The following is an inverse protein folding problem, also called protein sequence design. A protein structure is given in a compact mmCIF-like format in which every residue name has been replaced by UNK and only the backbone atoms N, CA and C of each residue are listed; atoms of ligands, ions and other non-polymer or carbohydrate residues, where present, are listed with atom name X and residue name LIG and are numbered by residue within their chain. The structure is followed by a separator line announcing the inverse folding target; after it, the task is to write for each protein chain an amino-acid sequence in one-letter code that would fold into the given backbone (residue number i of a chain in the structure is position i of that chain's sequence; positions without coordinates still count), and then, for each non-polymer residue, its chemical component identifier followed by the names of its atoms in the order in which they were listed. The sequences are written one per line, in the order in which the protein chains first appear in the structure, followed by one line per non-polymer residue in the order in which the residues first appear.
data_IF_819840926849
#
_entry.id   IF_819840926849
#
_cell.length_a   1.000
_cell.length_b   1.000
_cell.length_c   1.000
_cell.angle_alpha   90.00
_cell.angle_beta   90.00
_cell.angle_gamma   90.00
#
_symmetry.space_group_name_H-M   'P 1'
#
loop_
_entity.id
_entity.type
_entity.pdbx_description
1 polymer ?
#
# COMPACT_ATOMS: atom_id res chain seq x y z
N UNK A 1 -18.83 7.16 -10.26
CA UNK A 1 -18.86 8.74 -9.08
C UNK A 1 -19.87 9.87 -9.96
N UNK A 2 -20.71 10.35 -8.72
CA UNK A 2 -21.24 12.02 -9.66
C UNK A 2 -19.95 12.86 -10.12
N UNK A 3 -20.81 13.86 -10.87
CA UNK A 3 -19.75 14.93 -11.05
C UNK A 3 -20.26 15.53 -9.94
N UNK A 4 -20.87 16.16 -9.39
CA UNK A 4 -21.24 16.66 -8.05
C UNK A 4 -20.36 16.77 -7.05
N UNK A 5 -20.45 15.21 -6.63
CA UNK A 5 -19.35 14.52 -5.82
C UNK A 5 -17.71 14.88 -6.17
N UNK A 6 -17.55 14.99 -7.18
CA UNK A 6 -16.19 15.38 -7.97
C UNK A 6 -15.52 16.95 -7.33
N UNK A 7 -16.94 17.72 -7.61
CA UNK A 7 -16.36 19.06 -7.09
C UNK A 7 -16.52 19.35 -5.87
N UNK A 8 -17.03 18.73 -5.58
CA UNK A 8 -17.32 18.49 -3.48
C UNK A 8 -15.93 18.47 -2.91
N UNK A 9 -15.52 17.40 -3.69
CA UNK A 9 -14.26 16.94 -2.86
C UNK A 9 -13.24 17.84 -3.36
N UNK A 10 -13.09 18.55 -4.70
CA UNK A 10 -11.91 19.05 -4.96
C UNK A 10 -11.93 20.65 -4.16
N UNK A 11 -12.84 21.01 -4.21
CA UNK A 11 -12.99 22.73 -3.64
C UNK A 11 -12.68 22.33 -1.96
N UNK A 12 -12.75 21.22 -1.50
CA UNK A 12 -12.89 20.89 0.11
C UNK A 12 -11.53 20.61 0.45
N UNK A 13 -11.31 19.80 -0.52
CA UNK A 13 -10.04 18.69 -0.48
C UNK A 13 -9.14 19.29 0.84
N UNK A 14 -8.74 20.46 0.79
CA UNK A 14 -7.16 21.10 1.93
C UNK A 14 -8.17 21.22 3.02
N UNK A 15 -9.25 20.65 3.37
CA UNK A 15 -9.79 20.87 4.73
C UNK A 15 -9.95 19.28 5.03
N UNK A 16 -9.85 18.32 4.78
CA UNK A 16 -9.86 17.13 5.16
C UNK A 16 -8.67 16.09 4.77
N UNK A 17 -8.35 15.89 5.99
CA UNK A 17 -6.88 14.56 5.98
C UNK A 17 -7.32 13.35 5.37
N UNK A 18 -8.67 13.10 5.35
CA UNK A 18 -8.79 12.05 4.38
C UNK A 18 -10.45 11.47 4.04
N UNK A 19 -10.61 10.74 3.24
CA UNK A 19 -12.39 10.84 2.80
C UNK A 19 -12.38 9.47 3.13
N UNK A 20 -13.92 9.33 4.12
CA UNK A 20 -14.33 7.75 4.27
C UNK A 20 -15.18 7.43 2.80
N UNK A 21 -15.09 6.28 2.39
CA UNK A 21 -15.92 5.77 1.21
C UNK A 21 -16.76 4.35 1.92
N UNK A 22 -17.96 4.42 1.89
CA UNK A 22 -18.52 3.23 2.11
C UNK A 22 -18.96 2.31 0.68
N UNK A 23 -18.80 1.44 0.06
CA UNK A 23 -19.19 0.23 -1.16
C UNK A 23 -20.24 -0.38 -0.61
N UNK A 24 -20.94 -0.82 -1.29
CA UNK A 24 -21.94 -2.08 -1.11
C UNK A 24 -20.98 -3.02 -2.39
N UNK A 25 -20.21 -3.67 -1.93
CA UNK A 25 -19.32 -4.52 -2.84
C UNK A 25 -19.28 -5.63 -2.15
N UNK A 26 -19.78 -7.17 -2.74
CA UNK A 26 -19.44 -8.42 -1.88
C UNK A 26 -17.84 -8.44 -1.58
N UNK A 27 -17.18 -8.11 -2.75
CA UNK A 27 -15.54 -8.62 -2.22
C UNK A 27 -14.85 -7.68 -1.19
N UNK A 28 -15.14 -6.81 -1.09
CA UNK A 28 -14.76 -6.00 0.30
C UNK A 28 -15.43 -6.30 1.36
N UNK A 29 -16.93 -6.70 1.13
CA UNK A 29 -17.31 -8.06 3.01
C UNK A 29 -16.52 -8.57 2.86
N UNK A 30 -16.08 -9.54 1.80
CA UNK A 30 -15.46 -10.58 1.86
C UNK A 30 -13.80 -10.57 2.46
N UNK A 31 -13.54 -9.64 2.41
CA UNK A 31 -11.69 -9.05 2.76
C UNK A 31 -12.03 -8.90 4.26
N UNK A 32 -13.24 -8.30 4.86
CA UNK A 32 -13.41 -7.68 6.44
C UNK A 32 -12.59 -8.73 7.78
N UNK A 33 -11.93 -8.17 8.43
CA UNK A 33 -11.73 -7.20 8.68
C UNK A 33 -10.89 -5.69 7.98
N UNK A 34 -10.18 -6.12 6.89
CA UNK A 34 -9.65 -5.58 6.26
C UNK A 34 -10.00 -4.13 5.66
N UNK A 35 -9.16 -2.69 5.83
CA UNK A 35 -9.60 -1.70 4.90
C UNK A 35 -8.59 -0.48 4.39
N UNK A 36 -9.38 -1.02 2.98
CA UNK A 36 -8.41 -0.38 1.70
C UNK A 36 -8.18 0.97 2.45
N UNK A 37 -6.57 1.87 2.09
CA UNK A 37 -7.19 2.79 1.90
C UNK A 37 -6.29 3.28 0.58
N UNK A 38 -6.40 4.21 -0.27
CA UNK A 38 -6.32 4.92 -1.56
C UNK A 38 -4.82 5.83 -0.60
N UNK A 39 -3.48 5.50 -1.53
CA UNK A 39 -2.62 6.73 -0.74
C UNK A 39 -1.85 6.99 -1.94
N UNK A 40 -1.73 8.66 -2.20
CA UNK A 40 -1.13 9.17 -3.21
C UNK A 40 0.38 8.63 -2.83
N UNK A 41 0.55 8.97 -4.33
CA UNK A 41 1.74 8.08 -4.86
C UNK A 41 3.12 9.14 -4.16
N UNK A 42 4.04 8.09 -4.06
CA UNK A 42 5.56 8.53 -3.74
C UNK A 42 6.14 9.60 -4.51
N UNK A 43 5.58 9.82 -5.89
CA UNK A 43 6.39 11.17 -6.83
C UNK A 43 5.35 12.20 -6.77
N UNK A 44 4.27 12.37 -5.56
CA UNK A 44 3.68 13.62 -5.55
C UNK A 44 4.44 14.82 -4.87
N UNK A 45 4.86 15.38 -5.97
CA UNK A 45 5.62 16.92 -4.80
C UNK A 45 4.80 17.26 -3.74
N UNK A 46 3.49 17.39 -3.12
CA UNK A 46 2.79 17.90 -2.22
C UNK A 46 3.59 17.28 -0.97
N UNK A 47 3.91 18.47 0.17
CA UNK A 47 4.24 17.82 1.22
C UNK A 47 3.32 16.89 2.34
N UNK A 48 2.08 17.08 1.93
CA UNK A 48 0.87 17.07 2.86
C UNK A 48 0.86 15.36 2.08
N UNK A 49 0.92 15.08 1.43
CA UNK A 49 1.17 13.36 0.64
C UNK A 49 2.04 12.52 1.82
N UNK A 50 3.14 13.23 2.35
CA UNK A 50 4.73 12.35 3.19
C UNK A 50 3.69 12.36 4.60
N UNK A 51 2.94 13.39 4.96
CA UNK A 51 2.34 13.24 5.98
C UNK A 51 1.23 12.15 6.42
N UNK A 52 0.38 12.15 5.03
CA UNK A 52 -0.59 10.88 5.19
C UNK A 52 -0.16 9.50 5.59
N UNK A 53 1.14 9.52 4.77
CA UNK A 53 1.76 7.94 4.97
C UNK A 53 2.12 8.35 6.01
N UNK A 54 2.61 8.78 6.40
CA UNK A 54 3.17 9.00 8.16
C UNK A 54 2.50 8.93 8.88
N UNK A 55 1.32 9.11 9.22
CA UNK A 55 0.01 8.89 10.31
C UNK A 55 -0.48 7.65 9.88
N UNK A 56 0.00 6.78 9.09
CA UNK A 56 -0.59 5.85 8.84
C UNK A 56 -0.03 4.52 9.61
N UNK A 57 1.40 4.88 9.41
CA UNK A 57 2.80 4.02 9.60
C UNK A 57 2.92 3.83 11.44
N UNK A 58 2.55 4.36 11.98
CA UNK A 58 2.07 4.05 13.53
C UNK A 58 1.24 3.23 13.59
N UNK A 59 0.29 2.89 12.86
CA UNK A 59 -1.20 1.96 12.66
C UNK A 59 -0.62 0.44 12.15
N UNK A 60 -1.49 -0.68 12.55
CA UNK A 60 -1.26 -2.09 11.84
C UNK A 60 -1.58 -2.01 10.57
N UNK A 61 -0.62 -1.60 9.76
CA UNK A 61 -0.76 -1.59 8.30
C UNK A 61 0.34 -2.51 7.64
N UNK A 62 -0.05 -2.79 5.97
CA UNK A 62 0.36 -3.55 4.82
C UNK A 62 0.53 -3.30 4.08
N UNK A 63 1.46 -2.62 3.38
CA UNK A 63 1.43 -1.72 1.80
C UNK A 63 1.65 -2.76 0.99
N UNK A 64 0.66 -2.20 -0.01
CA UNK A 64 0.56 -2.50 -1.60
C UNK A 64 1.13 -1.38 -2.67
N UNK A 65 2.70 -1.71 -2.91
CA UNK A 65 2.83 -0.91 -4.11
C UNK A 65 2.65 -1.57 -5.00
N UNK A 66 1.89 -0.49 -5.66
CA UNK A 66 1.63 -0.67 -7.30
C UNK A 66 2.57 0.00 -8.77
N UNK A 67 2.71 -0.75 -9.39
CA UNK A 67 3.97 -0.37 -10.36
C UNK A 67 3.25 -1.04 -11.80
N UNK A 68 3.93 -0.20 -12.54
CA UNK A 68 2.97 -0.02 -13.78
C UNK A 68 4.08 -1.04 -15.24
N UNK A 69 3.39 -1.99 -15.39
CA UNK A 69 4.34 -2.64 -16.89
C UNK A 69 4.65 -1.67 -17.87
N UNK A 70 3.82 -0.68 -18.10
CA UNK A 70 4.35 0.38 -18.97
C UNK A 70 6.07 1.17 -18.30
N UNK A 71 5.91 1.72 -17.43
CA UNK A 71 7.14 1.98 -16.82
C UNK A 71 7.90 0.92 -16.32
N UNK A 72 8.01 -0.35 -16.03
CA UNK A 72 8.60 -1.60 -16.15
C UNK A 72 9.61 -1.19 -15.29
N UNK A 73 9.59 -0.41 -14.38
CA UNK A 73 11.08 -0.43 -13.18
C UNK A 73 10.38 0.31 -12.25
N UNK A 74 11.41 0.11 -10.81
CA UNK A 74 11.25 1.11 -9.74
C UNK A 74 12.16 2.28 -10.08
N UNK A 75 10.95 3.18 -9.59
CA UNK A 75 12.51 4.64 -9.71
C UNK A 75 13.05 4.88 -8.31
N UNK A 76 14.07 5.71 -8.40
CA UNK A 76 15.27 6.45 -7.81
C UNK A 76 14.43 6.05 -6.38
N UNK A 77 13.55 7.35 -6.20
CA UNK A 77 13.26 7.81 -5.22
C UNK A 77 11.57 6.89 -4.72
N UNK A 78 11.07 5.90 -5.19
CA UNK A 78 10.03 4.91 -4.94
C UNK A 78 11.06 3.75 -4.10
N UNK A 79 12.38 3.60 -4.66
CA UNK A 79 13.83 2.83 -3.86
C UNK A 79 13.50 3.13 -2.51
N UNK A 80 13.75 4.76 -2.62
CA UNK A 80 14.47 5.23 -1.18
C UNK A 80 13.57 5.12 -0.30
N UNK A 81 11.62 5.43 -0.33
CA UNK A 81 10.92 5.65 0.41
C UNK A 81 10.67 4.24 0.46
N UNK A 82 10.76 3.29 0.15
CA UNK A 82 10.65 1.78 0.12
C UNK A 82 11.09 1.28 1.39
N UNK A 83 13.05 2.11 1.66
CA UNK A 83 13.38 1.75 2.44
C UNK A 83 13.24 2.10 3.92
N UNK A 84 12.63 3.48 3.59
CA UNK A 84 12.12 4.48 4.97
C UNK A 84 10.66 3.22 5.24
N UNK A 85 10.02 2.79 4.62
CA UNK A 85 9.18 1.68 5.20
C UNK A 85 10.05 0.54 5.69
N UNK A 86 10.59 0.19 4.86
CA UNK A 86 11.09 -1.24 5.86
C UNK A 86 11.37 -0.70 7.05
N UNK A 87 12.17 0.69 7.72
CA UNK A 87 12.35 0.74 8.82
C UNK A 87 11.47 0.30 10.08
N UNK A 88 10.03 0.76 9.34
CA UNK A 88 9.37 0.63 10.32
C UNK A 88 8.79 -1.06 10.59
N UNK A 89 9.42 -2.10 9.87
CA UNK A 89 8.83 -3.19 10.31
C UNK A 89 7.33 -3.46 9.24
N UNK A 90 6.83 -2.94 8.55
CA UNK A 90 5.99 -3.05 7.80
C UNK A 90 6.04 -4.15 6.77
N UNK A 91 4.35 -5.14 6.24
CA UNK A 91 4.59 -5.78 5.84
C UNK A 91 4.46 -4.63 4.02
N UNK A 92 4.91 -5.74 3.16
CA UNK A 92 4.92 -4.87 1.26
C UNK A 92 4.32 -5.80 1.10
N UNK A 93 3.90 -6.06 -0.29
CA UNK A 93 3.10 -6.35 -1.28
C UNK A 93 3.54 -5.90 -2.65
N UNK A 94 3.60 -6.30 -3.62
CA UNK A 94 3.97 -5.61 -5.02
C UNK A 94 2.72 -6.19 -5.82
N UNK A 95 2.32 -5.13 -6.62
CA UNK A 95 1.34 -5.74 -7.69
C UNK A 95 1.75 -4.78 -9.02
N UNK A 96 2.20 -6.05 -10.18
CA UNK A 96 2.35 -5.57 -11.19
C UNK A 96 1.19 -4.86 -12.37
N UNK A 97 0.37 -3.80 -12.17
CA UNK A 97 -0.10 -3.07 -13.01
C UNK A 97 -0.47 -3.02 -14.75
N UNK A 98 -1.45 -2.80 -15.33
CA UNK A 98 -1.63 -2.82 -16.90
C UNK A 98 -1.06 -3.81 -17.53
N UNK A 99 -0.89 -5.21 -16.94
CA UNK A 99 -0.52 -6.21 -17.68
C UNK A 99 -1.17 -6.58 -18.66
N UNK A 100 -2.31 -5.88 -19.55
CA UNK A 100 -2.97 -6.52 -20.26
C UNK A 100 -2.62 -5.94 -21.69
N UNK A 101 -1.50 -4.60 -21.39
CA UNK A 101 -1.16 -3.65 -22.43
C UNK A 101 0.31 -4.47 -22.89
N UNK A 102 0.52 -5.34 -22.67
CA UNK A 102 1.96 -6.54 -22.89
C UNK A 102 1.53 -7.75 -23.65
N UNK A 103 2.37 -8.35 -24.01
CA UNK A 103 2.38 -9.63 -24.11
C UNK A 103 2.59 -10.01 -23.05
N UNK A 104 2.49 -11.93 -23.20
CA UNK A 104 3.04 -12.50 -21.61
C UNK A 104 4.41 -12.78 -21.33
N UNK A 105 4.94 -12.81 -22.84
CA UNK A 105 6.51 -12.69 -22.09
C UNK A 105 7.50 -11.44 -21.99
N UNK A 106 6.81 -10.36 -22.78
CA UNK A 106 6.46 -9.28 -21.69
C UNK A 106 6.41 -8.96 -20.22
N UNK A 107 5.51 -9.21 -20.10
CA UNK A 107 5.22 -9.19 -18.38
C UNK A 107 6.17 -9.98 -17.88
N UNK A 108 6.23 -11.19 -18.11
CA UNK A 108 6.89 -11.74 -17.63
C UNK A 108 8.82 -11.89 -17.53
N UNK A 109 9.52 -10.99 -18.56
CA UNK A 109 10.72 -10.03 -18.53
C UNK A 109 10.77 -8.73 -17.33
N UNK A 110 9.43 -8.01 -17.62
CA UNK A 110 9.52 -7.13 -16.47
C UNK A 110 9.71 -7.28 -15.37
N UNK A 111 8.62 -8.28 -15.03
CA UNK A 111 8.19 -8.85 -13.39
C UNK A 111 9.75 -9.02 -12.66
N UNK A 112 10.86 -10.24 -13.07
CA UNK A 112 11.75 -10.69 -13.17
C UNK A 112 12.80 -9.26 -13.37
N UNK A 113 12.72 -8.04 -14.02
CA UNK A 113 13.49 -7.23 -13.72
C UNK A 113 13.39 -6.36 -12.51
N UNK A 114 11.62 -6.73 -12.12
CA UNK A 114 11.13 -5.67 -11.57
C UNK A 114 11.71 -6.10 -9.76
N UNK A 115 11.29 -7.38 -9.55
CA UNK A 115 11.81 -8.41 -8.71
C UNK A 115 13.54 -8.56 -8.69
N UNK A 116 14.52 -8.11 -9.35
CA UNK A 116 15.73 -8.33 -9.12
C UNK A 116 16.06 -7.03 -8.58
N UNK A 117 15.14 -5.62 -8.98
CA UNK A 117 15.69 -4.63 -8.53
C UNK A 117 15.16 -4.11 -7.05
N UNK A 118 13.90 -5.23 -6.64
CA UNK A 118 13.54 -5.42 -5.61
C UNK A 118 14.43 -5.98 -4.46
N UNK A 119 15.20 -7.30 -5.08
CA UNK A 119 16.16 -8.22 -4.31
C UNK A 119 17.49 -6.94 -3.80
N UNK A 120 17.87 -6.58 -4.99
CA UNK A 120 19.26 -5.54 -5.14
C UNK A 120 19.53 -4.55 -4.22
N UNK A 121 17.96 -3.53 -4.22
CA UNK A 121 17.59 -2.82 -3.48
C UNK A 121 17.43 -2.49 -2.11
N UNK A 122 16.22 -3.72 -1.99
CA UNK A 122 15.63 -3.69 -0.94
C UNK A 122 15.80 -4.95 0.14
N UNK A 123 16.57 -5.82 -0.38
CA UNK A 123 17.29 -6.84 0.08
C UNK A 123 15.73 -7.90 0.49
N UNK A 124 14.58 -7.61 -0.51
CA UNK A 124 14.00 -9.08 -0.42
C UNK A 124 13.23 -9.57 -1.43
N UNK A 125 13.04 -10.70 -1.16
CA UNK A 125 12.42 -11.94 -2.11
C UNK A 125 10.88 -11.31 -2.09
N UNK A 126 10.31 -10.99 -3.34
CA UNK A 126 9.22 -11.16 -3.58
C UNK A 126 8.64 -11.72 -4.74
N UNK A 127 7.25 -12.02 -4.81
CA UNK A 127 6.57 -12.12 -6.21
C UNK A 127 5.35 -11.00 -6.40
N UNK A 128 5.69 -10.77 -7.86
CA UNK A 128 4.50 -10.03 -7.98
C UNK A 128 3.71 -10.81 -8.32
N UNK A 129 2.20 -9.74 -8.06
CA UNK A 129 1.07 -10.21 -8.23
C UNK A 129 0.69 -9.23 -9.39
N UNK A 130 0.06 -10.44 -10.50
CA UNK A 130 -0.31 -9.59 -11.55
C UNK A 130 -1.57 -8.93 -11.81
N UNK A 131 -1.98 -7.50 -12.33
CA UNK A 131 -3.02 -7.14 -12.12
C UNK A 131 -3.46 -6.29 -13.72
N UNK A 132 -4.71 -6.89 -14.16
CA UNK A 132 -5.31 -6.52 -15.68
C UNK A 132 -6.74 -5.90 -15.54
N UNK A 133 -7.34 -6.21 -16.49
CA UNK A 133 -8.94 -5.43 -16.18
C UNK A 133 -9.80 -6.71 -15.67
N UNK A 134 -9.26 -7.55 -15.94
CA UNK A 134 -10.62 -9.27 -15.19
C UNK A 134 -10.09 -9.67 -14.06
N UNK A 135 -9.05 -9.31 -13.12
CA UNK A 135 -8.77 -10.18 -12.04
C UNK A 135 -8.73 -8.94 -10.76
N UNK A 136 -8.95 -9.25 -9.60
CA UNK A 136 -8.98 -8.67 -8.34
C UNK A 136 -7.38 -8.67 -7.65
N UNK A 137 -6.48 -7.81 -7.98
CA UNK A 137 -5.15 -8.12 -8.01
C UNK A 137 -5.29 -7.56 -6.02
N UNK A 138 -6.03 -6.89 -5.33
CA UNK A 138 -6.32 -6.24 -4.31
C UNK A 138 -6.92 -7.39 -2.98
N UNK A 139 -7.66 -8.04 -3.89
CA UNK A 139 -8.24 -9.07 -3.20
C UNK A 139 -7.24 -10.32 -2.81
N UNK A 140 -6.07 -10.97 -4.11
CA UNK A 140 -5.04 -11.78 -3.95
C UNK A 140 -4.28 -11.33 -2.56
N UNK A 141 -3.77 -9.88 -2.58
CA UNK A 141 -3.12 -9.86 -1.72
C UNK A 141 -3.59 -9.57 -0.29
N UNK A 142 -5.02 -9.29 -0.09
CA UNK A 142 -5.36 -8.73 1.25
C UNK A 142 -5.89 -10.71 1.64
N UNK A 143 -5.88 -11.86 0.93
CA UNK A 143 -6.43 -13.24 1.58
C UNK A 143 -5.05 -13.98 1.86
N UNK A 144 -3.83 -12.88 1.29
CA UNK A 144 -2.69 -13.04 1.56
C UNK A 144 -2.28 -12.67 3.42
N UNK A 145 -2.64 -11.86 3.39
CA UNK A 145 -2.04 -11.04 4.39
C UNK A 145 -3.00 -11.68 6.00
N UNK A 146 -2.48 -11.61 6.77
CA UNK A 146 -2.95 -12.18 8.18
C UNK A 146 -3.05 -11.05 9.26
N UNK A 147 -4.72 -10.73 9.03
CA UNK A 147 -5.17 -9.86 9.80
C UNK A 147 -5.26 -9.87 11.15
N UNK A 148 -4.86 -11.40 11.88
CA UNK A 148 -4.88 -11.14 13.04
C UNK A 148 -3.31 -10.50 13.67
N UNK A 149 -2.28 -11.39 12.92
CA UNK A 149 -0.92 -10.95 13.02
C UNK A 149 -0.87 -8.77 12.86
N UNK A 150 -1.72 -8.66 12.22
CA UNK A 150 -1.68 -6.97 11.81
C UNK A 150 -2.09 -6.39 12.80
N UNK A 151 -3.36 -6.95 13.71
CA UNK A 151 -4.37 -6.38 14.70
C UNK A 151 -3.65 -6.67 15.98
N UNK A 152 -2.40 -7.82 15.98
CA UNK A 152 -1.94 -8.18 17.65
C UNK A 152 -0.95 -7.34 17.52
N UNK A 153 -0.19 -6.60 16.51
CA UNK A 153 0.83 -5.96 16.26
C UNK A 153 0.27 -4.30 16.81
N UNK A 154 -0.67 -3.71 16.25
CA UNK A 154 -1.48 -2.70 16.71
C UNK A 154 -2.06 -2.44 18.64
N UNK A 155 -2.78 -3.69 18.54
CA UNK A 155 -2.78 -3.94 19.97
C UNK A 155 -1.82 -3.89 21.12
N UNK A 156 -0.47 -4.63 20.91
CA UNK A 156 1.08 -4.83 21.36
C UNK A 156 0.91 -3.41 21.59
N UNK A 157 1.42 -2.64 20.22
CA UNK A 157 1.42 -1.19 20.47
C UNK A 157 1.16 -0.36 21.69
N UNK A 158 -0.40 -0.79 21.30
CA UNK A 158 -1.06 0.25 22.38
C UNK A 158 -0.77 0.06 23.96
N UNK A 159 -0.94 -1.62 24.22
CA UNK A 159 -0.66 -1.77 25.13
C UNK A 159 1.17 -1.31 25.69
N UNK A 160 1.99 -1.18 25.07
CA UNK A 160 3.06 -0.83 25.21
C UNK A 160 3.16 0.81 25.39
N UNK A 161 2.28 1.69 25.30
CA UNK A 161 2.45 2.93 24.92
C UNK A 161 1.30 3.62 26.85
N UNK A 162 0.50 2.18 27.06
CA UNK A 162 -0.54 2.42 28.46
C UNK A 162 0.44 2.01 29.45
N UNK A 163 1.50 1.25 29.47
CA UNK A 163 2.25 1.33 30.73
C UNK A 163 3.31 1.90 30.51
N UNK A 164 3.23 2.79 31.76
CA UNK A 164 4.42 3.59 32.30
C UNK A 164 5.15 3.11 32.50
N UNK A 165 6.54 3.26 31.97
CA UNK A 165 7.78 3.13 32.48
C UNK A 165 8.21 2.32 33.33
N UNK A 166 7.77 1.59 34.33
CA UNK A 166 8.60 1.70 35.97
C UNK A 166 10.12 1.63 35.56
N UNK A 167 10.86 2.66 35.74
CA UNK A 167 11.83 2.99 36.25
C UNK A 167 12.20 2.04 37.33
N UNK A 168 12.67 0.88 37.23
CA UNK A 168 13.23 0.71 38.59
C UNK A 168 14.10 1.54 39.77
N UNK A 169 13.77 1.63 40.75
CA UNK A 169 15.12 2.76 41.32
C UNK A 169 15.73 1.54 41.94
#
# INVERSE_FOLDING_TARGET
MSKVLRLLIKENAPKYSYLKVYLNNEDLKNSTPLVFVDMPGFDSPISSHTHAILEYLERGVHFVILTSAEEGNLTKRMVRELKNLLEFDKGLSFILSKTNLRTPSQVEEISHYIQDQIQDHLDLTTHLIYSNEDNNALLEVADKIDAQKLFSSLYLKQLKSLIPSYKTA
#
